data_IF_483622342672
#
_entry.id   IF_483622342672
#
_cell.length_a   1.000
_cell.length_b   1.000
_cell.length_c   1.000
_cell.angle_alpha   90.00
_cell.angle_beta   90.00
_cell.angle_gamma   90.00
#
_symmetry.space_group_name_H-M   'P 1'
#
loop_
_entity.id
_entity.type
_entity.pdbx_description
1 polymer ?
#
# COMPACT_ATOMS: atom_id res chain seq x y z
N UNK A 1 -13.47 -0.86 -10.59
CA UNK A 1 -13.14 -0.98 -9.38
C UNK A 1 -12.36 0.44 -9.39
N UNK A 2 -11.23 0.80 -10.13
CA UNK A 2 -10.51 1.81 -10.16
C UNK A 2 -11.07 2.93 -10.78
N UNK A 3 -10.90 4.54 -10.16
CA UNK A 3 -11.85 5.26 -11.14
C UNK A 3 -10.89 6.07 -11.44
N UNK A 4 -9.38 6.35 -11.28
CA UNK A 4 -8.35 6.91 -12.38
C UNK A 4 -6.77 6.76 -11.51
N UNK A 5 -5.98 5.99 -12.36
CA UNK A 5 -5.01 5.54 -12.14
C UNK A 5 -4.03 6.38 -12.86
N UNK A 6 -2.94 6.87 -11.85
CA UNK A 6 -1.57 7.36 -11.89
C UNK A 6 -0.57 6.46 -12.02
N UNK A 7 0.49 6.21 -12.82
CA UNK A 7 2.00 5.87 -12.30
C UNK A 7 2.49 6.81 -11.96
N UNK A 8 3.23 6.29 -10.68
CA UNK A 8 4.04 7.15 -9.80
C UNK A 8 5.43 6.37 -10.45
N UNK A 9 5.56 5.22 -10.24
CA UNK A 9 6.97 4.98 -10.71
C UNK A 9 7.42 3.52 -10.70
N UNK A 10 8.51 3.33 -11.62
CA UNK A 10 8.68 1.89 -12.00
C UNK A 10 10.01 1.16 -10.98
N UNK A 11 9.85 0.14 -10.39
CA UNK A 11 10.73 -0.28 -8.81
C UNK A 11 10.71 -1.86 -9.41
N UNK A 12 12.02 -2.21 -9.51
CA UNK A 12 12.06 -3.84 -10.13
C UNK A 12 11.50 -4.59 -11.48
N UNK A 13 11.05 -3.55 -12.12
CA UNK A 13 10.41 -3.85 -13.32
C UNK A 13 8.79 -3.96 -13.14
N UNK A 14 8.36 -3.44 -11.98
CA UNK A 14 7.05 -3.63 -11.23
C UNK A 14 6.46 -1.72 -11.92
N UNK A 15 5.44 -1.31 -12.84
CA UNK A 15 4.75 -0.43 -12.25
C UNK A 15 4.10 0.09 -11.26
N UNK A 16 4.46 1.25 -10.44
CA UNK A 16 3.86 1.37 -9.12
C UNK A 16 2.52 2.17 -9.61
N UNK A 17 1.42 2.56 -9.34
CA UNK A 17 0.23 3.06 -10.03
C UNK A 17 -0.64 3.69 -8.25
N UNK A 18 -1.36 4.68 -8.05
CA UNK A 18 -1.91 5.12 -7.53
C UNK A 18 -2.92 5.48 -7.86
N UNK A 19 -4.50 4.63 -7.31
CA UNK A 19 -5.85 4.97 -7.83
C UNK A 19 -5.94 6.36 -6.94
N UNK A 20 -6.83 7.28 -7.34
CA UNK A 20 -7.46 8.45 -6.52
C UNK A 20 -8.40 7.66 -5.54
N UNK A 21 -9.03 6.60 -5.30
CA UNK A 21 -9.46 6.42 -4.07
C UNK A 21 -8.86 5.99 -2.99
N UNK A 22 -7.14 6.11 -3.32
CA UNK A 22 -6.20 6.09 -2.17
C UNK A 22 -6.12 7.16 -1.43
N UNK A 23 -6.34 8.76 -1.95
CA UNK A 23 -6.62 9.52 -0.80
C UNK A 23 -7.22 9.65 0.47
N UNK A 24 -8.78 8.66 0.30
CA UNK A 24 -9.65 8.70 0.78
C UNK A 24 -9.12 7.81 2.10
N UNK A 25 -8.18 6.98 1.73
CA UNK A 25 -8.22 5.66 3.08
C UNK A 25 -6.94 6.43 3.48
N UNK A 26 -5.93 7.19 2.94
CA UNK A 26 -5.07 8.17 3.31
C UNK A 26 -5.21 9.20 4.06
N UNK A 27 -6.36 9.95 4.24
CA UNK A 27 -6.74 11.05 4.87
C UNK A 27 -7.51 10.08 6.44
N UNK A 28 -7.92 9.07 5.70
CA UNK A 28 -9.03 8.58 7.36
C UNK A 28 -7.95 7.88 7.92
N UNK A 29 -7.00 7.20 7.77
CA UNK A 29 -5.65 6.84 8.34
C UNK A 29 -5.39 7.53 8.95
N UNK A 30 -4.54 8.77 8.39
CA UNK A 30 -4.42 10.66 8.63
C UNK A 30 -4.38 10.88 10.30
N UNK A 31 -6.27 10.80 9.73
CA UNK A 31 -7.00 11.30 10.81
C UNK A 31 -7.31 10.64 12.03
N UNK A 32 -7.28 9.27 11.93
CA UNK A 32 -7.86 8.48 12.93
C UNK A 32 -6.23 7.77 13.98
N UNK A 33 -4.72 8.13 13.31
CA UNK A 33 -3.66 8.45 13.94
C UNK A 33 -3.78 9.93 14.70
N UNK A 34 -3.60 11.04 14.01
CA UNK A 34 -3.71 12.30 14.68
C UNK A 34 -4.66 13.35 15.42
N UNK A 35 -5.95 12.27 15.54
CA UNK A 35 -7.24 12.78 16.39
C UNK A 35 -7.11 11.29 17.48
N UNK A 36 -6.62 10.02 17.08
CA UNK A 36 -6.93 9.37 18.07
C UNK A 36 -5.91 8.38 18.45
N UNK A 37 -5.43 7.94 17.74
CA UNK A 37 -4.04 6.70 18.73
C UNK A 37 -3.03 8.03 19.11
N UNK A 38 -2.50 8.89 18.52
CA UNK A 38 -1.59 9.77 18.97
C UNK A 38 -1.55 10.46 20.30
N UNK A 39 -2.77 11.39 21.03
CA UNK A 39 -3.15 11.86 21.67
C UNK A 39 -3.35 11.37 22.73
N UNK A 40 -4.00 9.83 22.55
CA UNK A 40 -3.98 9.03 23.32
C UNK A 40 -2.61 8.22 24.43
N UNK A 41 -1.98 8.01 23.63
CA UNK A 41 -0.73 7.60 24.16
C UNK A 41 0.21 8.75 24.58
N UNK A 42 0.33 10.28 23.50
CA UNK A 42 1.28 10.97 23.93
C UNK A 42 0.50 12.35 24.20
N UNK A 43 0.34 12.90 25.54
CA UNK A 43 -0.89 13.64 26.06
C UNK A 43 0.24 14.99 25.69
N UNK A 44 -0.30 15.97 25.64
CA UNK A 44 0.00 17.58 25.88
C UNK A 44 0.77 18.22 24.69
N UNK A 45 0.88 17.09 23.54
CA UNK A 45 1.37 17.98 22.27
C UNK A 45 0.57 18.75 21.45
N UNK A 46 0.77 19.71 20.73
CA UNK A 46 -0.06 20.87 19.96
C UNK A 46 -0.37 19.89 18.90
N UNK A 47 -1.39 20.23 18.72
CA UNK A 47 -2.84 19.87 17.59
C UNK A 47 -1.75 19.73 16.05
N UNK A 48 -1.23 20.42 15.61
CA UNK A 48 0.19 20.23 14.74
C UNK A 48 1.02 19.00 14.53
N UNK A 49 1.32 18.95 15.98
CA UNK A 49 2.31 17.72 16.08
C UNK A 49 1.77 16.38 16.01
N UNK A 50 0.57 16.21 16.02
CA UNK A 50 -0.12 14.75 16.01
C UNK A 50 -0.86 14.81 14.48
N UNK A 51 -0.50 15.87 14.01
CA UNK A 51 -1.56 15.42 12.42
C UNK A 51 -0.01 15.65 11.41
N UNK A 52 1.54 15.81 12.07
CA UNK A 52 2.91 15.64 11.64
C UNK A 52 2.59 14.04 11.94
N UNK A 53 2.58 13.79 12.79
CA UNK A 53 2.84 11.88 13.29
C UNK A 53 1.83 11.08 12.34
N UNK A 54 0.86 12.05 12.33
CA UNK A 54 -0.48 10.94 11.75
C UNK A 54 0.09 10.64 10.41
N UNK A 55 0.44 12.06 9.31
CA UNK A 55 0.67 11.97 8.17
C UNK A 55 2.34 11.07 7.77
N UNK A 56 3.35 11.39 9.01
CA UNK A 56 4.65 10.83 8.89
C UNK A 56 4.06 8.81 8.94
N UNK A 57 3.20 8.58 9.69
CA UNK A 57 3.14 7.31 10.49
C UNK A 57 2.04 6.64 9.57
N UNK A 58 1.21 7.75 8.55
CA UNK A 58 0.66 7.15 7.52
C UNK A 58 1.29 6.75 6.21
N UNK A 59 2.05 7.60 5.78
CA UNK A 59 3.42 7.61 4.91
C UNK A 59 4.01 6.20 5.30
N UNK A 60 4.68 6.00 6.12
CA UNK A 60 5.35 4.95 6.93
C UNK A 60 4.56 3.44 6.73
N UNK A 61 3.09 3.64 6.87
CA UNK A 61 2.12 2.45 6.61
C UNK A 61 2.15 2.08 5.08
N UNK A 62 1.96 3.24 3.99
CA UNK A 62 1.86 2.66 2.77
C UNK A 62 3.05 2.42 2.15
N UNK A 63 3.92 2.72 2.51
CA UNK A 63 5.53 2.52 2.27
C UNK A 63 5.25 1.05 2.68
N UNK A 64 5.24 0.39 3.64
CA UNK A 64 4.87 -0.88 4.06
C UNK A 64 4.13 -1.46 3.26
N UNK A 65 3.20 -1.68 2.55
CA UNK A 65 2.45 -1.79 2.29
C UNK A 65 3.08 -1.86 0.40
N UNK A 66 3.31 -0.81 -0.08
CA UNK A 66 4.12 -1.20 -1.29
C UNK A 66 5.37 -2.20 -1.56
N UNK A 67 6.36 -2.20 -0.42
CA UNK A 67 7.35 -2.69 -0.02
C UNK A 67 6.90 -4.35 0.17
N UNK A 68 5.67 -4.71 1.07
CA UNK A 68 5.00 -6.12 1.31
C UNK A 68 4.35 -6.30 0.00
N UNK A 69 3.88 -6.53 -1.09
CA UNK A 69 3.42 -6.08 -2.57
C UNK A 69 4.47 -6.22 -3.46
N UNK A 70 5.53 -5.69 -3.35
CA UNK A 70 6.86 -6.04 -3.93
C UNK A 70 7.10 -7.60 -3.74
N UNK A 71 7.55 -7.66 -2.75
CA UNK A 71 8.38 -8.84 -1.85
C UNK A 71 6.97 -10.43 -2.58
N UNK A 72 5.23 -10.29 -2.48
CA UNK A 72 5.33 -11.57 -3.56
C UNK A 72 5.23 -10.93 -4.23
N UNK A 73 5.25 -10.18 -5.09
CA UNK A 73 5.25 -9.98 -6.63
C UNK A 73 6.46 -10.26 -7.33
N UNK A 74 7.84 -10.65 -6.15
CA UNK A 74 8.93 -10.87 -6.87
C UNK A 74 8.88 -12.53 -6.38
N UNK A 75 8.19 -12.50 -5.25
CA UNK A 75 7.91 -14.42 -5.60
C UNK A 75 7.24 -14.94 -6.63
N UNK A 76 6.38 -14.19 -7.03
CA UNK A 76 5.39 -14.77 -7.90
C UNK A 76 6.14 -15.13 -9.35
N UNK A 77 7.22 -14.07 -9.66
CA UNK A 77 7.96 -13.91 -10.97
C UNK A 77 8.97 -15.14 -10.85
N UNK A 78 9.63 -15.72 -9.70
CA UNK A 78 10.10 -17.02 -9.62
C UNK A 78 9.37 -18.23 -9.72
N UNK A 79 7.89 -18.27 -9.32
CA UNK A 79 7.31 -19.21 -10.40
C UNK A 79 6.81 -18.88 -11.25
N UNK A 80 7.59 -18.27 -11.89
CA UNK A 80 6.74 -17.93 -13.82
C UNK A 80 5.78 -16.66 -14.12
N UNK A 81 4.95 -16.35 -13.14
CA UNK A 81 4.07 -15.42 -12.95
C UNK A 81 4.19 -13.99 -13.44
N UNK A 82 3.68 -13.77 -14.65
CA UNK A 82 3.80 -12.34 -15.28
C UNK A 82 3.43 -11.41 -14.03
N UNK A 83 3.63 -10.17 -13.49
CA UNK A 83 3.05 -9.26 -12.57
C UNK A 83 3.14 -7.94 -13.36
N UNK A 84 2.29 -7.22 -13.82
CA UNK A 84 2.00 -6.06 -14.64
C UNK A 84 2.01 -5.09 -13.85
N UNK A 85 2.10 -4.71 -12.70
CA UNK A 85 2.39 -3.33 -12.03
C UNK A 85 1.76 -4.12 -10.27
N UNK A 86 1.66 -2.83 -9.48
CA UNK A 86 0.77 -2.64 -8.26
C UNK A 86 0.35 -1.54 -8.11
N UNK A 87 -0.72 -1.49 -8.19
CA UNK A 87 -1.71 -0.25 -8.11
C UNK A 87 -2.19 -0.52 -6.51
N UNK A 88 -2.05 1.15 -5.90
CA UNK A 88 -2.79 1.59 -4.64
C UNK A 88 -3.96 2.00 -4.56
N UNK A 89 -4.67 1.38 -3.93
CA UNK A 89 -6.07 2.12 -3.79
C UNK A 89 -7.06 1.91 -2.36
N UNK A 90 -8.25 2.27 -2.14
CA UNK A 90 -8.84 2.59 -1.26
C UNK A 90 -8.63 0.93 0.00
N UNK A 91 -8.34 0.16 -0.29
CA UNK A 91 -8.26 -1.93 0.49
C UNK A 91 -6.47 -1.86 0.88
N UNK A 92 -5.86 -0.99 0.10
CA UNK A 92 -4.55 -1.40 0.10
C UNK A 92 -3.89 -1.41 -1.24
N UNK A 93 -2.57 -2.33 -1.31
CA UNK A 93 -2.25 -2.62 -2.69
C UNK A 93 -2.90 -3.56 -3.50
N UNK A 94 -2.70 -3.78 -4.45
CA UNK A 94 -2.79 -4.89 -5.33
C UNK A 94 -1.98 -5.47 -6.35
N UNK A 95 -1.34 -6.33 -6.44
CA UNK A 95 -0.59 -6.76 -7.45
C UNK A 95 -1.94 -7.33 -8.46
N UNK A 96 -1.37 -6.91 -9.68
CA UNK A 96 -1.73 -6.64 -11.17
C UNK A 96 -1.27 -8.22 -11.75
N UNK A 97 -1.76 -9.35 -11.64
CA UNK A 97 -1.68 -10.49 -11.80
C UNK A 97 -1.98 -10.70 -13.69
N UNK A 98 -0.72 -11.27 -14.28
CA UNK A 98 -1.76 -11.22 -15.95
C UNK A 98 -2.58 -12.42 -15.73
N UNK A 99 -1.80 -14.14 -15.27
CA UNK A 99 -2.51 -15.34 -14.97
C UNK A 99 -2.65 -15.81 -13.66
N UNK A 100 -3.86 -16.53 -13.35
CA UNK A 100 -3.67 -17.08 -12.44
C UNK A 100 -2.39 -18.31 -11.70
N UNK A 101 -2.00 -18.42 -10.52
CA UNK A 101 -1.32 -19.57 -9.68
C UNK A 101 -1.73 -21.18 -10.20
N UNK A 102 -1.11 -21.74 -11.30
CA UNK A 102 -1.35 -22.91 -11.60
C UNK A 102 -1.21 -23.99 -10.27
N UNK A 103 -0.30 -23.75 -9.14
CA UNK A 103 -0.34 -24.33 -7.86
C UNK A 103 -0.45 -23.86 -6.73
N UNK A 104 -1.01 -24.59 -6.19
CA UNK A 104 -1.45 -24.24 -4.44
C UNK A 104 -0.19 -23.82 -3.61
N UNK A 105 0.78 -24.16 -4.06
CA UNK A 105 2.45 -24.04 -3.38
C UNK A 105 2.82 -22.45 -3.79
N UNK A 106 2.82 -22.27 -5.25
CA UNK A 106 2.67 -20.57 -5.51
C UNK A 106 1.82 -19.78 -5.12
N UNK A 107 0.50 -19.96 -4.60
CA UNK A 107 -0.39 -19.60 -3.87
C UNK A 107 -0.08 -19.15 -2.67
N UNK A 108 0.00 -20.04 -2.06
CA UNK A 108 0.71 -20.40 -0.52
C UNK A 108 2.11 -19.08 -0.24
N UNK A 109 3.06 -19.38 -1.32
CA UNK A 109 4.21 -18.52 -0.79
C UNK A 109 3.92 -16.99 -1.21
N UNK A 110 3.00 -16.60 -1.96
CA UNK A 110 2.45 -15.38 -2.82
C UNK A 110 1.26 -15.09 -1.50
N UNK A 111 0.82 -14.83 -0.40
CA UNK A 111 0.30 -14.74 0.22
C UNK A 111 0.31 -14.51 1.69
#
# INVERSE_FOLDING_TARGET
>A
MFVKRITLFKLLGFEVRIDMSWFIIAFVVTWSLAEGLFPFYYKNLSKGTYWWMGACGALGLFVSIVFHEICHSVVARRYGLRIKGITLFIFGGVAEMAEEPESAKAEFMMA
#
